data_IF_029255228313
#
_entry.id   IF_029255228313
#
_cell.length_a   1.000
_cell.length_b   1.000
_cell.length_c   1.000
_cell.angle_alpha   90.00
_cell.angle_beta   90.00
_cell.angle_gamma   90.00
#
_symmetry.space_group_name_H-M   'P 1'
#
loop_
_entity.id
_entity.type
_entity.pdbx_description
1 polymer ?
#
# COMPACT_ATOMS: atom_id res chain seq x y z
N UNK A 1 28.25 1.68 0.12
CA UNK A 1 27.87 1.22 1.40
C UNK A 1 25.98 1.49 1.67
N UNK A 2 25.12 0.19 0.80
CA UNK A 2 23.57 0.27 1.05
C UNK A 2 23.06 0.75 2.30
N UNK A 3 22.04 1.46 2.57
CA UNK A 3 21.49 2.55 3.71
C UNK A 3 20.66 1.15 3.87
N UNK A 4 19.75 1.32 5.27
CA UNK A 4 18.51 0.77 5.03
C UNK A 4 17.32 1.82 4.82
N UNK A 5 16.36 1.65 4.47
CA UNK A 5 15.62 2.07 4.10
C UNK A 5 15.61 3.15 3.17
N UNK A 6 16.73 2.41 2.23
CA UNK A 6 17.23 3.52 1.15
C UNK A 6 16.06 3.64 -0.20
N UNK A 7 14.97 2.73 -0.95
CA UNK A 7 13.74 2.81 -1.66
C UNK A 7 12.84 3.56 -1.26
N UNK A 8 12.55 3.17 0.23
CA UNK A 8 11.74 3.96 1.56
C UNK A 8 12.19 5.81 0.70
N UNK A 9 13.37 5.96 1.28
CA UNK A 9 13.60 7.15 1.33
C UNK A 9 13.56 7.69 0.11
N UNK A 10 14.08 7.02 -1.10
CA UNK A 10 14.04 7.80 -2.45
C UNK A 10 12.64 7.86 -2.87
N UNK A 11 11.53 7.44 -2.46
CA UNK A 11 10.69 7.04 -2.78
C UNK A 11 9.70 8.98 -1.93
N UNK A 12 10.32 8.69 -0.98
CA UNK A 12 9.83 9.86 -0.08
C UNK A 12 10.53 11.11 -0.32
N UNK A 13 11.69 11.53 -1.50
CA UNK A 13 12.07 12.56 -1.54
C UNK A 13 11.40 12.50 -3.39
N UNK A 14 10.93 11.75 -3.63
CA UNK A 14 10.19 12.44 -5.72
C UNK A 14 8.94 12.50 -4.87
N UNK A 15 8.49 12.64 -3.71
CA UNK A 15 6.69 12.84 -3.17
C UNK A 15 7.01 14.40 -2.99
N UNK A 16 6.42 14.96 -4.19
CA UNK A 16 5.99 16.57 -4.14
C UNK A 16 4.75 17.02 -3.16
N UNK A 17 3.31 16.09 -3.02
CA UNK A 17 2.73 15.98 -2.46
C UNK A 17 2.00 14.82 -2.18
N UNK A 18 1.18 14.83 -1.23
CA UNK A 18 -0.11 13.63 -1.21
C UNK A 18 -1.35 14.25 -0.85
N UNK A 19 -2.22 13.97 -1.34
CA UNK A 19 -3.70 13.90 -0.96
C UNK A 19 -4.95 13.25 -0.57
N UNK A 20 -5.30 13.35 0.23
CA UNK A 20 -6.08 12.17 1.11
C UNK A 20 -7.85 13.03 0.93
N UNK A 21 -8.36 11.75 0.27
CA UNK A 21 -9.64 11.53 0.53
C UNK A 21 -10.13 10.94 1.54
N UNK A 22 -10.63 11.13 2.35
CA UNK A 22 -11.39 10.51 3.45
C UNK A 22 -13.13 10.70 4.29
N UNK A 23 -13.47 10.05 4.81
CA UNK A 23 -14.43 10.01 5.20
C UNK A 23 -14.20 10.24 6.70
N UNK A 24 -13.95 11.08 7.53
CA UNK A 24 -13.41 10.66 9.51
C UNK A 24 -14.75 11.40 9.81
N UNK A 25 -15.57 10.32 10.20
CA UNK A 25 -15.64 9.43 11.15
C UNK A 25 -14.85 8.94 12.27
N UNK A 26 -15.09 9.91 13.16
CA UNK A 26 -14.17 9.50 14.43
C UNK A 26 -15.03 8.59 15.05
N UNK A 27 -14.92 6.99 15.34
CA UNK A 27 -15.90 5.90 16.27
C UNK A 27 -14.99 6.37 17.18
N UNK A 28 -13.67 6.34 17.75
CA UNK A 28 -12.90 6.58 18.56
C UNK A 28 -13.01 8.00 20.05
N UNK A 29 -14.14 8.24 19.38
CA UNK A 29 -15.00 9.22 20.63
C UNK A 29 -15.79 8.66 21.35
N UNK A 30 -15.75 7.14 21.30
CA UNK A 30 -16.89 6.12 22.19
C UNK A 30 -16.44 6.44 23.59
N UNK A 31 -15.28 7.18 23.64
CA UNK A 31 -14.98 7.58 25.66
C UNK A 31 -15.97 8.72 25.90
N UNK A 32 -16.71 8.49 26.58
CA UNK A 32 -17.83 9.21 26.80
C UNK A 32 -17.33 10.77 27.64
N UNK A 33 -15.97 10.71 27.94
CA UNK A 33 -14.84 12.01 28.23
C UNK A 33 -13.74 12.28 27.43
N UNK A 34 -13.97 12.28 26.18
CA UNK A 34 -13.70 12.71 24.94
C UNK A 34 -14.55 13.06 24.18
N UNK A 35 -15.54 12.80 24.09
CA UNK A 35 -16.66 13.07 23.11
C UNK A 35 -16.64 15.14 23.24
N UNK A 36 -16.66 15.74 22.32
CA UNK A 36 -16.82 16.93 21.94
C UNK A 36 -18.19 17.52 22.25
N UNK A 37 -18.77 16.57 21.85
CA UNK A 37 -20.55 16.87 22.49
C UNK A 37 -20.73 15.46 22.72
N UNK A 38 -21.36 15.37 24.26
CA UNK A 38 -22.09 13.79 24.38
C UNK A 38 -23.09 13.73 23.75
N UNK A 39 -23.30 12.31 22.83
CA UNK A 39 -24.51 11.71 22.14
C UNK A 39 -24.63 11.89 20.98
N UNK A 40 -24.32 12.36 20.17
CA UNK A 40 -24.21 12.99 18.82
C UNK A 40 -23.45 11.79 17.74
N UNK A 41 -22.43 11.23 18.13
CA UNK A 41 -21.61 10.22 17.59
C UNK A 41 -21.17 9.17 18.48
N UNK A 42 -22.53 8.16 18.21
CA UNK A 42 -22.37 6.67 19.11
C UNK A 42 -21.79 5.79 17.83
N UNK A 43 -20.84 4.53 18.20
CA UNK A 43 -20.56 3.73 17.19
C UNK A 43 -22.13 3.05 16.54
N UNK A 44 -23.16 3.10 17.12
CA UNK A 44 -24.56 2.53 16.55
C UNK A 44 -24.71 3.85 15.42
N UNK A 45 -24.85 5.24 15.78
CA UNK A 45 -25.04 6.38 14.75
C UNK A 45 -24.53 6.28 13.85
N UNK A 46 -23.05 6.20 14.09
CA UNK A 46 -21.84 6.28 12.74
C UNK A 46 -22.19 4.95 11.99
N UNK A 47 -22.35 3.48 12.22
CA UNK A 47 -23.17 2.36 11.71
C UNK A 47 -24.12 2.62 10.98
N UNK A 48 -25.17 3.52 11.49
CA UNK A 48 -26.57 3.80 11.28
C UNK A 48 -26.62 5.22 9.70
N UNK A 49 -25.40 5.70 9.92
CA UNK A 49 -25.12 6.64 8.56
C UNK A 49 -24.48 5.60 7.51
N UNK A 50 -23.73 4.87 7.84
CA UNK A 50 -23.52 3.82 6.69
C UNK A 50 -24.26 2.74 6.05
N UNK A 51 -25.61 2.74 7.25
CA UNK A 51 -26.44 1.81 6.67
C UNK A 51 -27.25 2.85 5.62
N UNK A 52 -27.24 3.65 5.48
CA UNK A 52 -28.40 4.34 4.21
C UNK A 52 -27.75 4.78 2.77
N UNK A 53 -26.50 3.81 2.49
CA UNK A 53 -26.18 3.50 1.74
C UNK A 53 -26.47 2.00 0.96
N UNK A 54 -26.88 2.26 0.20
CA UNK A 54 -27.32 0.35 -0.72
C UNK A 54 -26.04 0.39 -1.39
N UNK A 55 -25.23 -0.73 -0.29
CA UNK A 55 -24.15 -1.10 -0.56
C UNK A 55 -24.21 -2.85 -1.42
N UNK A 56 -24.02 -2.69 -2.15
CA UNK A 56 -23.77 -3.88 -3.09
C UNK A 56 -22.73 -4.73 -2.75
N UNK A 57 -22.96 -5.89 -3.30
CA UNK A 57 -21.99 -7.11 -2.88
C UNK A 57 -20.71 -6.66 -3.62
N UNK A 58 -20.70 -5.94 -5.06
CA UNK A 58 -19.15 -5.67 -5.09
C UNK A 58 -18.73 -4.79 -4.34
N UNK A 59 -19.09 -3.31 -3.63
CA UNK A 59 -18.25 -2.41 -2.66
C UNK A 59 -17.95 -3.73 -1.60
N UNK A 60 -18.94 -4.55 -1.15
CA UNK A 60 -18.00 -5.09 0.17
C UNK A 60 -16.85 -6.01 -0.35
N UNK A 61 -16.95 -6.92 -1.68
CA UNK A 61 -15.83 -6.97 -2.27
C UNK A 61 -14.49 -6.76 -2.30
N UNK A 62 -14.70 -5.17 -2.70
CA UNK A 62 -14.00 -4.55 -2.80
C UNK A 62 -12.94 -4.14 -1.44
N UNK A 63 -13.88 -3.48 -0.41
CA UNK A 63 -13.74 -3.43 1.02
C UNK A 63 -12.94 -4.85 1.77
N UNK A 64 -13.36 -6.05 1.43
CA UNK A 64 -12.48 -7.22 1.43
C UNK A 64 -11.18 -7.23 0.83
N UNK A 65 -10.80 -7.11 -0.05
CA UNK A 65 -9.97 -6.97 -1.00
C UNK A 65 -8.59 -5.97 -0.16
N UNK A 66 -9.07 -5.02 0.19
CA UNK A 66 -8.61 -3.98 0.55
C UNK A 66 -7.99 -4.60 2.26
N UNK A 67 -9.05 -5.04 2.99
CA UNK A 67 -8.57 -6.05 4.14
C UNK A 67 -8.16 -6.67 3.94
N UNK A 68 -7.22 -7.45 3.39
CA UNK A 68 -6.73 -8.57 3.30
C UNK A 68 -5.31 -8.43 2.53
N UNK A 69 -4.86 -7.31 1.92
CA UNK A 69 -3.47 -6.92 0.73
C UNK A 69 -3.33 -5.74 1.92
N UNK A 70 -3.87 -4.98 2.36
CA UNK A 70 -4.05 -3.66 3.44
C UNK A 70 -3.78 -2.62 2.51
N UNK A 71 -3.05 -1.95 1.50
CA UNK A 71 -3.10 -0.73 0.96
C UNK A 71 -2.79 -1.36 -0.91
N UNK A 72 -3.92 -0.92 -1.72
CA UNK A 72 -4.39 -1.21 -3.20
C UNK A 72 -4.31 -0.07 -4.36
N UNK A 73 -3.75 0.00 -5.23
CA UNK A 73 -3.61 0.75 -6.70
C UNK A 73 -5.07 0.60 -7.06
N UNK A 74 -5.60 1.65 -7.35
CA UNK A 74 -7.03 1.70 -8.71
C UNK A 74 -6.84 0.45 -9.85
N UNK A 75 -5.88 0.23 -10.35
CA UNK A 75 -5.18 -1.06 -11.15
C UNK A 75 -5.40 -2.25 -10.13
N UNK A 76 -5.30 -2.63 -9.13
CA UNK A 76 -4.98 -3.76 -8.66
C UNK A 76 -6.65 -3.96 -8.20
N UNK A 77 -7.24 -3.36 -7.70
CA UNK A 77 -8.60 -2.87 -7.28
C UNK A 77 -9.48 -3.05 -8.28
N UNK A 78 -9.58 -2.35 -9.79
CA UNK A 78 -10.16 -2.65 -10.96
C UNK A 78 -9.51 -4.46 -11.38
N UNK A 79 -8.42 -4.98 -11.58
CA UNK A 79 -8.28 -6.15 -11.89
C UNK A 79 -8.66 -7.26 -10.96
N UNK A 80 -8.95 -7.19 -9.46
CA UNK A 80 -9.35 -8.14 -8.78
C UNK A 80 -11.23 -7.91 -9.35
N UNK A 81 -11.64 -6.73 -8.78
CA UNK A 81 -13.30 -6.52 -9.43
C UNK A 81 -13.56 -7.42 -10.47
N UNK A 82 -12.55 -7.39 -11.62
CA UNK A 82 -13.32 -7.85 -12.84
C UNK A 82 -13.17 -9.22 -13.12
N UNK A 83 -12.50 -9.99 -12.32
CA UNK A 83 -12.67 -11.39 -11.85
C UNK A 83 -14.11 -12.29 -11.19
N UNK A 84 -14.62 -10.82 -10.37
CA UNK A 84 -15.80 -11.20 -9.56
C UNK A 84 -17.21 -10.80 -9.52
N UNK A 85 -17.12 -9.89 -10.89
CA UNK A 85 -18.21 -9.00 -11.26
C UNK A 85 -18.64 -9.52 -12.89
N UNK A 86 -19.97 -8.96 -13.00
CA UNK A 86 -20.25 -8.87 -14.50
C UNK A 86 -20.07 -8.29 -15.31
N UNK A 87 -19.63 -8.59 -16.73
CA UNK A 87 -19.12 -7.42 -17.55
C UNK A 87 -19.82 -6.46 -17.93
N UNK A 88 -18.97 -5.20 -17.97
CA UNK A 88 -19.96 -4.21 -18.05
C UNK A 88 -20.42 -3.71 -16.37
N UNK A 89 -19.85 -4.22 -15.82
CA UNK A 89 -19.89 -3.56 -14.27
C UNK A 89 -18.98 -2.30 -14.24
N UNK A 90 -19.41 -0.96 -14.03
CA UNK A 90 -18.52 0.05 -13.86
C UNK A 90 -17.92 0.83 -12.41
N UNK A 91 -16.36 -0.42 -12.42
CA UNK A 91 -15.74 -0.58 -11.58
C UNK A 91 -14.89 0.83 -11.06
N UNK A 92 -14.73 1.91 -11.77
CA UNK A 92 -14.83 3.04 -11.67
C UNK A 92 -15.53 3.41 -10.73
N UNK A 93 -16.60 3.54 -10.97
CA UNK A 93 -17.79 4.40 -10.15
C UNK A 93 -17.93 3.80 -8.99
N UNK A 94 -18.00 2.37 -8.82
CA UNK A 94 -17.81 1.53 -7.66
C UNK A 94 -16.62 2.35 -6.77
N UNK A 95 -15.22 1.66 -7.11
CA UNK A 95 -14.07 2.84 -6.22
C UNK A 95 -14.73 4.10 -6.15
N UNK A 96 -15.28 4.49 -6.76
CA UNK A 96 -15.38 6.14 -6.43
C UNK A 96 -16.66 6.27 -5.25
N UNK A 97 -17.54 5.17 -5.65
CA UNK A 97 -18.43 5.35 -4.35
C UNK A 97 -17.63 4.69 -3.08
N UNK A 98 -17.46 3.90 -3.36
CA UNK A 98 -16.76 3.12 -2.03
C UNK A 98 -15.80 4.06 -1.22
N UNK A 99 -15.24 5.20 -1.74
CA UNK A 99 -14.63 6.56 -1.33
C UNK A 99 -15.64 7.99 -0.59
N UNK A 100 -16.41 7.93 -1.37
CA UNK A 100 -17.44 8.86 -1.17
C UNK A 100 -18.48 8.26 0.07
N UNK A 101 -18.52 6.97 -0.04
CA UNK A 101 -19.57 6.46 1.17
C UNK A 101 -18.73 6.24 2.37
N UNK A 102 -17.11 6.42 2.17
CA UNK A 102 -16.10 6.49 3.44
C UNK A 102 -16.02 4.98 4.22
N UNK A 103 -16.16 3.86 2.56
CA UNK A 103 -15.72 2.63 3.07
C UNK A 103 -14.63 2.36 2.23
N UNK A 104 -13.61 3.01 1.82
CA UNK A 104 -12.50 3.79 1.98
C UNK A 104 -11.72 4.62 1.80
N UNK A 105 -10.44 4.86 2.36
CA UNK A 105 -9.92 6.36 1.57
C UNK A 105 -8.90 6.41 0.63
N UNK A 106 -8.60 7.24 0.15
CA UNK A 106 -7.67 7.13 -1.05
C UNK A 106 -6.92 8.56 -0.17
N UNK A 107 -5.26 7.57 -1.47
CA UNK A 107 -4.05 8.26 -0.74
C UNK A 107 -3.61 8.77 -2.44
N UNK A 108 -3.56 10.10 -2.94
CA UNK A 108 -3.15 10.26 -4.81
C UNK A 108 -1.83 10.93 -4.05
N UNK A 109 -0.86 10.00 -4.50
CA UNK A 109 0.36 10.64 -4.65
C UNK A 109 1.13 11.10 -5.52
N UNK A 110 1.81 12.21 -5.78
CA UNK A 110 1.90 13.33 -6.69
C UNK A 110 3.45 13.16 -6.75
N UNK A 111 4.44 12.54 -7.82
CA UNK A 111 5.85 12.56 -7.71
C UNK A 111 6.03 13.64 -8.96
N UNK A 112 7.45 13.98 -8.79
CA UNK A 112 8.43 14.90 -9.19
C UNK A 112 8.47 15.52 -10.75
N UNK A 113 8.29 13.85 -10.85
CA UNK A 113 7.88 14.18 -12.90
C UNK A 113 6.54 14.08 -13.11
N UNK A 114 6.03 14.02 -12.00
CA UNK A 114 4.21 14.38 -12.49
C UNK A 114 3.41 13.25 -12.65
N UNK A 115 3.81 12.13 -12.21
CA UNK A 115 3.16 10.58 -12.34
C UNK A 115 2.84 10.94 -10.65
N UNK A 116 1.32 9.93 -10.93
CA UNK A 116 0.27 10.06 -9.85
C UNK A 116 0.28 8.57 -9.76
N UNK A 117 0.39 8.36 -8.37
CA UNK A 117 -0.70 6.81 -8.08
C UNK A 117 -1.31 7.29 -6.81
N UNK A 118 -3.12 6.84 -6.90
CA UNK A 118 -3.71 6.37 -6.26
C UNK A 118 -3.71 5.06 -5.32
N UNK A 119 -3.51 5.19 -3.69
CA UNK A 119 -3.23 3.99 -3.08
C UNK A 119 -4.61 4.50 -1.89
N UNK A 120 -5.31 2.72 -2.39
CA UNK A 120 -6.61 2.79 -1.28
C UNK A 120 -6.72 2.05 0.11
N UNK A 121 -6.89 2.54 1.49
CA UNK A 121 -7.06 2.18 2.17
C UNK A 121 -8.51 1.24 3.52
N UNK A 122 -8.45 0.84 4.30
CA UNK A 122 -9.70 0.62 4.61
C UNK A 122 -9.93 2.52 5.56
N UNK A 123 -11.35 2.95 5.78
CA UNK A 123 -11.91 3.84 6.17
C UNK A 123 -12.74 3.10 7.04
N UNK A 124 -13.59 4.14 7.87
CA UNK A 124 -14.37 4.07 9.16
C UNK A 124 -15.62 3.03 8.56
N UNK A 125 -16.16 3.59 7.51
CA UNK A 125 -17.58 2.71 7.22
C UNK A 125 -16.81 1.38 6.44
N UNK A 126 -15.90 1.38 6.17
CA UNK A 126 -15.76 -0.38 5.80
C UNK A 126 -15.02 -0.94 6.67
N UNK A 127 -14.94 -0.90 7.63
CA UNK A 127 -14.78 -1.10 9.29
C UNK A 127 -16.14 -2.01 9.89
N UNK A 128 -16.98 -1.14 9.55
CA UNK A 128 -18.62 -1.15 9.90
C UNK A 128 -19.06 -2.40 9.18
N UNK A 129 -18.96 -1.93 7.76
CA UNK A 129 -19.40 -2.97 6.67
C UNK A 129 -18.57 -4.61 6.65
N UNK A 130 -17.46 -4.34 7.40
CA UNK A 130 -16.85 -5.99 7.40
C UNK A 130 -17.37 -6.32 8.73
N UNK A 131 -17.41 -5.83 9.67
CA UNK A 131 -17.74 -6.13 11.17
C UNK A 131 -19.19 -6.65 11.07
N UNK A 132 -20.55 -6.28 10.22
CA UNK A 132 -21.34 -6.45 9.78
C UNK A 132 -22.21 -7.83 9.03
N UNK A 133 -20.85 -7.92 8.46
CA UNK A 133 -20.84 -8.84 7.13
C UNK A 133 -19.69 -10.40 7.69
N UNK A 134 -19.92 -10.31 9.42
CA UNK A 134 -19.01 -10.81 10.11
C UNK A 134 -17.55 -11.62 9.83
N UNK A 135 -17.19 -10.61 8.84
CA UNK A 135 -15.50 -11.13 8.42
C UNK A 135 -14.65 -10.19 9.31
N UNK A 136 -13.59 -11.20 9.53
CA UNK A 136 -12.74 -10.52 10.67
C UNK A 136 -11.66 -8.86 10.07
N UNK A 137 -12.12 -7.72 11.19
CA UNK A 137 -11.11 -6.50 10.42
C UNK A 137 -9.94 -6.96 10.87
N UNK A 138 -9.01 -6.62 9.77
CA UNK A 138 -6.92 -6.02 9.31
C UNK A 138 -7.26 -4.90 10.01
N UNK A 139 -7.44 -4.22 11.29
CA UNK A 139 -7.25 -3.34 11.54
C UNK A 139 -6.10 -2.41 10.82
N UNK A 140 -5.71 -1.76 10.50
CA UNK A 140 -4.29 -0.77 10.44
C UNK A 140 -4.81 0.46 10.51
N UNK A 141 -3.53 0.97 11.61
CA UNK A 141 -3.48 2.27 12.32
C UNK A 141 -4.19 3.36 10.93
N UNK A 142 -5.39 4.31 11.53
CA UNK A 142 -4.91 5.28 10.48
C UNK A 142 -4.26 6.51 10.69
N UNK A 143 -3.36 6.37 11.74
CA UNK A 143 -1.67 6.80 11.93
C UNK A 143 -0.94 6.71 11.14
N UNK A 144 -0.79 5.61 10.12
CA UNK A 144 0.16 5.08 9.68
C UNK A 144 1.31 6.23 9.12
N UNK A 145 2.53 6.04 8.69
CA UNK A 145 2.91 7.58 8.33
C UNK A 145 2.98 6.83 6.69
N UNK A 146 2.95 8.22 5.41
CA UNK A 146 2.99 7.27 4.04
C UNK A 146 4.54 6.67 3.78
N UNK A 147 5.20 6.39 4.13
CA UNK A 147 6.42 5.32 4.09
C UNK A 147 5.89 3.93 4.49
N UNK A 148 4.94 3.78 5.73
CA UNK A 148 4.71 2.68 6.25
C UNK A 148 3.54 2.24 5.02
N UNK A 149 2.49 3.34 4.60
CA UNK A 149 1.88 2.72 3.55
C UNK A 149 1.99 1.84 2.08
N UNK A 150 3.07 3.27 2.13
CA UNK A 150 3.58 2.79 0.39
C UNK A 150 4.77 1.07 0.77
N UNK A 151 5.39 1.32 1.87
CA UNK A 151 6.13 -0.23 2.30
C UNK A 151 5.10 -1.57 2.04
N UNK A 152 3.72 -1.48 3.04
CA UNK A 152 2.23 -2.02 2.58
C UNK A 152 1.97 -2.64 1.21
N UNK A 153 2.07 -1.57 0.44
CA UNK A 153 1.61 -1.50 -0.81
C UNK A 153 2.12 -2.32 -1.54
N UNK A 154 3.59 -2.05 -1.39
CA UNK A 154 4.89 -2.61 -2.57
C UNK A 154 4.86 -4.15 -1.79
N UNK A 155 4.19 -3.99 -0.72
CA UNK A 155 4.02 -6.13 -0.60
C UNK A 155 2.94 -6.21 -0.98
N UNK A 156 2.03 -6.03 -1.10
CA UNK A 156 0.80 -6.07 -1.93
C UNK A 156 0.74 -6.27 -3.30
N UNK A 157 1.38 -5.63 -4.12
CA UNK A 157 1.83 -5.59 -4.80
C UNK A 157 1.82 -7.70 -5.35
N UNK A 158 3.52 -8.39 -4.62
CA UNK A 158 3.53 -9.73 -4.52
C UNK A 158 2.40 -10.54 -4.33
N UNK A 159 1.92 -10.04 -3.22
CA UNK A 159 0.87 -10.64 -2.54
C UNK A 159 -0.59 -11.46 -3.98
N UNK A 160 -0.54 -10.06 -4.36
CA UNK A 160 -2.02 -10.12 -5.07
C UNK A 160 -1.39 -11.02 -6.33
N UNK A 161 0.19 -11.35 -7.19
CA UNK A 161 0.52 -12.04 -8.02
C UNK A 161 0.41 -13.64 -7.35
N UNK A 162 0.39 -13.55 -6.01
CA UNK A 162 0.73 -15.27 -5.85
C UNK A 162 -0.66 -15.61 -5.46
N UNK A 163 -1.96 -14.53 -5.80
CA UNK A 163 -2.84 -14.76 -4.77
C UNK A 163 -2.88 -15.64 -3.90
N UNK A 164 -1.81 -14.61 -2.80
CA UNK A 164 -1.90 -15.04 -1.31
C UNK A 164 -1.90 -14.37 -0.36
N UNK A 165 -2.81 -13.97 0.22
CA UNK A 165 -2.80 -12.39 1.55
C UNK A 165 -2.46 -12.87 2.59
N UNK A 166 -2.67 -14.34 2.94
CA UNK A 166 -1.80 -14.39 4.15
C UNK A 166 -0.13 -15.24 4.23
N UNK A 167 0.07 -15.17 3.19
CA UNK A 167 1.80 -15.41 3.22
C UNK A 167 2.71 -14.23 3.95
N UNK A 168 2.73 -14.51 5.31
CA UNK A 168 3.58 -13.77 6.07
C UNK A 168 4.97 -13.27 6.46
N UNK A 169 5.98 -14.64 5.66
CA UNK A 169 7.20 -14.02 5.47
C UNK A 169 7.56 -13.47 4.37
N UNK A 170 6.72 -12.12 4.04
CA UNK A 170 7.40 -10.67 2.63
C UNK A 170 7.85 -9.83 3.42
N UNK A 171 9.09 -9.56 3.29
CA UNK A 171 9.77 -8.49 3.64
C UNK A 171 10.27 -7.92 2.37
N UNK A 172 10.99 -6.32 2.63
CA UNK A 172 11.26 -5.89 1.68
C UNK A 172 13.00 -6.03 1.95
N UNK A 173 13.72 -5.61 0.94
CA UNK A 173 15.40 -5.94 0.71
C UNK A 173 15.62 -4.99 1.89
N UNK A 174 15.30 -3.73 1.98
CA UNK A 174 15.92 -2.07 2.26
C UNK A 174 15.97 -2.26 3.75
N UNK A 175 14.58 -3.43 4.53
CA UNK A 175 14.73 -3.69 5.79
C UNK A 175 15.87 -4.58 6.51
N UNK A 176 16.32 -5.52 5.79
CA UNK A 176 17.02 -6.50 6.05
C UNK A 176 18.78 -6.16 5.93
N UNK A 177 19.50 -4.92 5.28
CA UNK A 177 20.61 -4.38 5.10
C UNK A 177 21.20 -4.53 6.33
N UNK A 178 22.83 -4.63 6.19
CA UNK A 178 23.48 -4.80 7.29
C UNK A 178 22.65 -6.08 8.06
N UNK A 179 22.23 -6.95 8.14
CA UNK A 179 21.78 -8.09 8.39
C UNK A 179 23.61 -9.37 8.65
N UNK A 180 23.64 -9.97 9.95
CA UNK A 180 24.81 -10.09 9.88
C UNK A 180 24.60 -11.82 9.56
N UNK A 181 23.58 -12.45 9.66
CA UNK A 181 22.94 -13.60 9.68
C UNK A 181 22.08 -13.66 8.55
N UNK A 182 22.02 -13.66 7.21
CA UNK A 182 21.23 -14.55 6.03
C UNK A 182 20.34 -15.37 6.28
N UNK A 183 21.00 -16.43 6.93
CA UNK A 183 20.64 -18.12 7.31
C UNK A 183 19.20 -17.53 7.89
N UNK A 184 18.86 -16.75 8.96
CA UNK A 184 17.46 -16.10 9.32
C UNK A 184 16.43 -15.83 8.03
N UNK A 185 16.88 -16.08 6.75
CA UNK A 185 15.88 -15.54 5.90
C UNK A 185 15.44 -16.64 4.67
N UNK A 186 16.22 -18.08 5.28
CA UNK A 186 15.86 -19.12 4.56
C UNK A 186 14.23 -19.54 4.28
N UNK A 187 14.02 -19.68 2.90
CA UNK A 187 12.23 -19.77 2.97
C UNK A 187 11.72 -18.83 3.00
N UNK A 188 11.99 -17.15 3.32
CA UNK A 188 11.39 -16.07 3.32
C UNK A 188 11.19 -15.53 1.99
N UNK A 189 10.62 -14.58 1.81
CA UNK A 189 10.04 -13.85 0.19
C UNK A 189 10.87 -12.48 0.80
N UNK A 190 11.61 -12.43 -0.19
CA UNK A 190 12.32 -10.86 -0.15
C UNK A 190 12.07 -9.76 -1.51
N UNK A 191 11.73 -9.15 -0.96
CA UNK A 191 11.32 -7.72 -2.21
C UNK A 191 12.21 -6.90 -2.30
N UNK A 192 12.51 -6.39 -3.71
CA UNK A 192 12.77 -5.19 -3.96
C UNK A 192 12.66 -4.81 -5.09
N UNK A 193 13.26 -3.18 -5.45
CA UNK A 193 12.61 -2.62 -6.92
C UNK A 193 14.00 -2.24 -7.63
N UNK A 194 14.64 -2.92 -8.78
CA UNK A 194 15.63 -2.64 -9.50
C UNK A 194 16.03 -1.79 -10.29
N UNK A 195 14.67 -1.18 -10.73
CA UNK A 195 14.82 0.54 -10.92
C UNK A 195 15.34 1.44 -9.89
N UNK A 196 14.73 1.43 -9.02
CA UNK A 196 15.26 2.36 -7.50
C UNK A 196 16.84 2.22 -7.73
N UNK A 197 16.98 1.04 -7.56
CA UNK A 197 18.62 0.41 -7.10
C UNK A 197 19.66 1.03 -8.91
N UNK A 198 18.62 1.00 -9.83
CA UNK A 198 19.54 1.43 -10.78
C UNK A 198 19.68 3.37 -11.02
N UNK A 199 18.68 3.42 -10.23
CA UNK A 199 18.09 5.36 -10.39
C UNK A 199 19.11 5.76 -9.38
N UNK A 200 19.57 4.91 -8.19
CA UNK A 200 20.71 5.43 -7.00
C UNK A 200 21.74 4.96 -7.57
N UNK A 201 22.31 4.33 -8.27
CA UNK A 201 23.55 3.83 -8.60
C UNK A 201 23.99 2.54 -7.43
N UNK A 202 23.09 2.03 -7.61
CA UNK A 202 23.22 0.96 -6.14
C UNK A 202 23.14 -0.64 -6.80
N UNK A 203 23.00 -1.01 -8.03
CA UNK A 203 22.67 -2.44 -8.57
C UNK A 203 23.97 -3.04 -8.47
N UNK A 204 25.06 -2.72 -8.31
CA UNK A 204 26.34 -3.88 -7.49
C UNK A 204 26.05 -4.35 -6.46
N UNK A 205 26.04 -3.32 -5.43
CA UNK A 205 25.73 -3.67 -3.65
C UNK A 205 24.76 -4.38 -3.90
N UNK A 206 23.52 -4.21 -4.62
CA UNK A 206 21.94 -4.59 -4.35
C UNK A 206 21.59 -6.18 -5.14
N UNK A 207 22.80 -6.85 -5.82
CA UNK A 207 23.09 -8.11 -6.89
C UNK A 207 24.07 -8.99 -5.82
N UNK A 208 24.74 -8.20 -4.96
CA UNK A 208 25.39 -8.75 -4.06
C UNK A 208 24.78 -9.30 -2.64
N UNK A 209 24.35 -8.41 -2.53
CA UNK A 209 23.16 -8.26 -1.00
C UNK A 209 21.67 -9.84 -1.77
N UNK A 210 21.70 -9.88 -3.13
CA UNK A 210 20.72 -10.88 -3.54
C UNK A 210 21.23 -12.15 -3.39
N UNK A 211 22.96 -12.08 -3.87
CA UNK A 211 23.26 -13.75 -4.30
C UNK A 211 23.65 -14.05 -3.12
N UNK A 212 23.74 -13.20 -1.75
CA UNK A 212 23.78 -13.52 -0.68
C UNK A 212 23.04 -14.34 0.19
N UNK A 213 21.34 -13.69 -0.02
CA UNK A 213 20.48 -14.04 0.17
C UNK A 213 19.79 -15.24 -0.84
N UNK A 214 20.21 -15.43 -2.10
CA UNK A 214 19.77 -16.59 -2.34
C UNK A 214 20.52 -17.49 -2.15
N UNK A 215 21.95 -17.57 -2.04
CA UNK A 215 22.69 -18.48 -1.01
C UNK A 215 22.35 -19.29 0.18
N UNK A 216 21.71 -18.22 0.52
CA UNK A 216 21.17 -18.81 1.86
C UNK A 216 19.66 -19.37 2.12
N UNK A 217 18.90 -19.64 0.82
CA UNK A 217 17.58 -19.79 0.61
C UNK A 217 16.42 -18.88 0.74
N UNK A 218 17.01 -17.66 0.53
CA UNK A 218 15.72 -16.96 0.62
C UNK A 218 15.18 -16.57 -0.96
N UNK A 219 14.28 -16.67 -1.01
CA UNK A 219 13.61 -16.00 -2.69
C UNK A 219 13.04 -14.67 -2.69
N UNK A 220 14.39 -14.24 -3.62
CA UNK A 220 14.53 -12.72 -3.72
C UNK A 220 13.89 -12.39 -5.00
N UNK A 221 13.12 -11.19 -4.76
CA UNK A 221 12.07 -10.87 -5.74
C UNK A 221 12.45 -9.77 -6.32
N UNK A 222 12.48 -9.01 -7.79
CA UNK A 222 12.28 -7.81 -7.97
C UNK A 222 10.55 -7.50 -8.75
N UNK A 223 10.03 -6.34 -7.84
CA UNK A 223 8.80 -5.76 -7.91
C UNK A 223 8.66 -4.60 -8.70
N UNK A 224 9.37 -4.13 -9.71
CA UNK A 224 9.90 -3.11 -10.09
C UNK A 224 8.51 -2.67 -11.64
N UNK A 225 8.58 -3.83 -12.37
CA UNK A 225 7.61 -4.17 -13.30
C UNK A 225 5.88 -4.23 -12.52
N UNK A 226 5.66 -4.08 -11.57
CA UNK A 226 4.45 -4.63 -11.09
C UNK A 226 3.99 -3.61 -10.18
N UNK A 227 4.74 -2.42 -9.57
CA UNK A 227 4.82 -1.52 -8.01
C UNK A 227 4.13 -0.24 -8.55
N UNK A 228 4.03 -0.37 -10.10
CA UNK A 228 2.87 1.28 -10.64
C UNK A 228 3.53 1.82 -10.85
N UNK A 229 4.88 2.27 -9.98
CA UNK A 229 5.90 3.74 -10.16
C UNK A 229 6.43 3.57 -11.12
N UNK A 230 6.44 5.24 -11.99
CA UNK A 230 6.96 5.73 -13.13
C UNK A 230 7.81 6.55 -12.79
N UNK A 231 9.24 5.77 -12.48
CA UNK A 231 10.47 6.47 -12.19
C UNK A 231 11.35 7.03 -13.14
N UNK A 232 12.00 7.93 -13.19
CA UNK A 232 13.17 8.83 -14.40
C UNK A 232 14.09 8.00 -14.82
N UNK A 233 14.71 7.35 -15.77
CA UNK A 233 15.56 7.17 -15.57
C UNK A 233 17.01 7.91 -15.50
N UNK A 234 18.00 7.47 -14.47
CA UNK A 234 18.76 8.21 -14.33
C UNK A 234 19.55 9.19 -14.61
N UNK A 235 19.73 10.43 -13.74
CA UNK A 235 20.52 11.80 -14.75
C UNK A 235 21.75 11.20 -15.20
N UNK A 236 22.13 11.69 -16.35
CA UNK A 236 23.26 11.51 -17.06
C UNK A 236 24.59 12.13 -16.06
N UNK A 237 25.11 11.18 -15.50
CA UNK A 237 26.11 11.70 -14.47
C UNK A 237 26.81 13.15 -15.27
N UNK A 238 26.84 14.03 -14.40
CA UNK A 238 27.04 15.45 -14.92
C UNK A 238 28.34 15.37 -14.43
N UNK A 239 29.51 14.99 -15.75
CA UNK A 239 31.03 15.39 -15.37
C UNK A 239 31.04 16.17 -14.98
N UNK A 240 31.99 16.20 -14.07
CA UNK A 240 32.95 17.06 -13.24
C UNK A 240 33.50 17.60 -13.99
N UNK A 241 33.60 19.18 -14.68
CA UNK A 241 34.74 19.55 -15.05
C UNK A 241 35.00 19.02 -16.27
N UNK A 242 34.72 19.62 -17.65
CA UNK A 242 35.71 19.57 -18.85
C UNK A 242 36.78 20.66 -18.08
N UNK A 243 38.30 19.99 -17.70
CA UNK A 243 39.09 20.29 -17.33
C UNK A 243 39.79 21.82 -18.56
N UNK A 244 39.69 23.01 -17.84
CA UNK A 244 40.27 23.87 -19.32
C UNK A 244 41.85 24.07 -18.25
#
# INVERSE_FOLDING_TARGET
>A
MLRKKYETAYLLKKIIRVTGIRYNIRPDLDDPKEAEAAGLYTKETTAGFFRTYILTPVHLGLVKFVNEYGFLSKKQLISLGEKYTWLGTDLNYIIYQCVAYGLMYRNQILFDNHSTIDIFGLDTGGYFALEEAGTKQNKQLYTLGIDQRLNIYRKSVYLLRENNPQLKSVSMLEDIVNEKDFRLHSGKIVLFDSKISQVLNLGYEVDELVNQLDKAGAKVIDISKDSGFVLDPPLPEKNPNPAI
#
